data_IF_837791077665
#
_entry.id   IF_837791077665
#
_cell.length_a   1.000
_cell.length_b   1.000
_cell.length_c   1.000
_cell.angle_alpha   90.00
_cell.angle_beta   90.00
_cell.angle_gamma   90.00
#
_symmetry.space_group_name_H-M   'P 1'
#
loop_
_entity.id
_entity.type
_entity.pdbx_description
1 polymer ?
#
# COMPACT_ATOMS: atom_id res chain seq x y z
N UNK A 1 -3.41 27.42 4.71
CA UNK A 1 -3.27 25.82 5.39
C UNK A 1 -3.20 25.00 3.88
N UNK A 2 -2.48 23.76 4.14
CA UNK A 2 -2.63 23.04 3.34
C UNK A 2 -4.03 22.58 3.04
N UNK A 3 -4.31 21.91 2.06
CA UNK A 3 -5.47 21.64 1.97
C UNK A 3 -5.45 19.91 2.11
N UNK A 4 -6.67 19.62 3.60
CA UNK A 4 -6.96 18.77 3.93
C UNK A 4 -7.05 17.23 2.98
N UNK A 5 -5.99 15.91 2.89
CA UNK A 5 -6.32 15.10 1.83
C UNK A 5 -7.69 14.55 1.82
N UNK A 6 -8.66 14.10 0.73
CA UNK A 6 -9.70 13.86 0.83
C UNK A 6 -9.87 12.82 1.57
N UNK A 7 -10.89 12.55 2.11
CA UNK A 7 -11.40 11.81 3.41
C UNK A 7 -11.44 11.94 4.47
N UNK A 8 -10.15 12.65 4.84
CA UNK A 8 -9.75 12.91 6.18
C UNK A 8 -10.86 13.52 7.13
N UNK A 9 -11.58 14.41 7.03
CA UNK A 9 -12.76 14.70 6.98
C UNK A 9 -13.94 13.41 8.04
N UNK A 10 -14.10 12.87 6.78
CA UNK A 10 -15.03 11.11 6.86
C UNK A 10 -14.67 10.53 7.86
N UNK A 11 -13.13 10.31 8.06
CA UNK A 11 -12.35 9.68 9.28
C UNK A 11 -12.51 10.26 10.45
N UNK A 12 -12.00 11.03 10.92
CA UNK A 12 -12.74 12.12 12.38
C UNK A 12 -14.22 12.25 12.23
N UNK A 13 -15.18 12.29 11.45
CA UNK A 13 -16.55 11.90 11.89
C UNK A 13 -16.93 10.56 11.98
N UNK A 14 -16.38 9.19 11.54
CA UNK A 14 -16.21 7.87 11.82
C UNK A 14 -16.10 7.75 13.10
N UNK A 15 -14.20 8.30 13.58
CA UNK A 15 -14.10 8.08 14.80
C UNK A 15 -15.11 9.18 15.85
N UNK A 16 -15.39 9.80 15.98
CA UNK A 16 -15.96 10.73 16.59
C UNK A 16 -17.92 10.04 16.56
N UNK A 17 -18.07 9.57 16.11
CA UNK A 17 -19.37 9.30 16.06
C UNK A 17 -19.67 7.80 15.65
N UNK A 18 -19.35 7.25 15.27
CA UNK A 18 -19.15 5.87 14.19
C UNK A 18 -20.00 5.77 13.12
N UNK A 19 -20.41 6.56 12.16
CA UNK A 19 -21.22 6.92 11.32
C UNK A 19 -20.35 6.04 10.30
N UNK A 20 -21.26 5.31 9.61
CA UNK A 20 -21.45 4.19 8.59
C UNK A 20 -21.03 4.77 7.83
N UNK A 21 -21.64 6.05 6.96
CA UNK A 21 -21.68 6.49 5.49
C UNK A 21 -20.11 7.06 5.65
N UNK A 22 -19.72 7.94 6.84
CA UNK A 22 -18.48 8.16 7.13
C UNK A 22 -17.71 7.06 7.16
N UNK A 23 -17.65 6.07 7.53
CA UNK A 23 -16.54 5.38 7.14
C UNK A 23 -16.15 5.12 5.82
N UNK A 24 -17.44 4.93 5.04
CA UNK A 24 -17.62 4.45 4.00
C UNK A 24 -17.33 4.91 2.62
N UNK A 25 -17.11 6.68 2.74
CA UNK A 25 -17.26 7.59 2.15
C UNK A 25 -15.70 7.51 1.20
N UNK A 26 -14.64 7.11 1.58
CA UNK A 26 -13.52 6.62 0.67
C UNK A 26 -13.73 5.87 -0.64
N UNK A 27 -14.76 4.80 -0.98
CA UNK A 27 -15.28 4.09 -2.15
C UNK A 27 -15.28 5.75 -3.14
N UNK A 28 -16.09 6.43 -3.10
CA UNK A 28 -16.09 7.67 -3.71
C UNK A 28 -14.72 8.03 -4.46
N UNK A 29 -13.83 7.91 -3.44
CA UNK A 29 -12.46 8.91 -4.43
C UNK A 29 -11.95 8.52 -5.46
N UNK A 30 -11.25 8.96 -6.07
CA UNK A 30 -10.65 8.02 -6.66
C UNK A 30 -9.19 7.14 -6.65
N UNK A 31 -9.10 6.65 -7.45
CA UNK A 31 -7.93 5.27 -7.21
C UNK A 31 -6.75 6.34 -5.95
N UNK A 32 -6.13 7.37 -6.85
CA UNK A 32 -4.86 7.67 -5.61
C UNK A 32 -5.18 8.28 -4.90
N UNK A 33 -6.29 9.12 -4.36
CA UNK A 33 -7.14 9.80 -3.09
C UNK A 33 -7.30 8.49 -2.53
N UNK A 34 -7.81 7.67 -2.43
CA UNK A 34 -8.35 6.16 -1.71
C UNK A 34 -7.15 5.68 -1.71
N UNK A 35 -6.05 5.28 -2.47
CA UNK A 35 -4.44 5.00 -1.79
C UNK A 35 -4.45 6.19 -0.79
N UNK A 36 -3.86 7.13 -0.57
CA UNK A 36 -3.71 8.30 0.45
C UNK A 36 -4.00 7.79 1.59
N UNK A 37 -5.67 8.04 1.64
CA UNK A 37 -6.33 7.85 2.17
C UNK A 37 -6.33 6.37 3.46
N UNK A 38 -6.18 5.30 3.04
CA UNK A 38 -5.47 4.07 3.48
C UNK A 38 -4.57 4.12 3.98
N UNK A 39 -3.49 4.82 3.69
CA UNK A 39 -2.04 4.85 4.57
C UNK A 39 -2.64 6.18 5.72
N UNK A 40 -3.58 7.36 5.22
CA UNK A 40 -3.61 7.44 6.93
C UNK A 40 -4.31 6.98 7.71
N UNK A 41 -5.50 6.11 7.40
CA UNK A 41 -5.91 5.36 7.71
C UNK A 41 -5.04 4.15 8.89
N UNK A 42 -4.14 3.50 8.22
CA UNK A 42 -3.19 2.91 8.52
C UNK A 42 -2.38 3.66 9.88
N UNK A 43 -1.73 4.46 9.74
CA UNK A 43 -0.99 5.38 10.63
C UNK A 43 -1.91 5.81 11.89
N UNK A 44 -2.98 6.40 11.98
CA UNK A 44 -4.29 6.68 12.75
C UNK A 44 -4.68 5.18 13.60
N UNK A 45 -4.13 4.05 12.62
CA UNK A 45 -4.49 2.97 13.34
C UNK A 45 -3.50 2.13 14.19
N UNK A 46 -2.22 2.79 13.78
CA UNK A 46 -1.07 2.47 14.78
C UNK A 46 -0.91 3.22 15.57
N UNK A 47 -0.86 4.54 15.95
CA UNK A 47 -1.33 5.39 17.29
C UNK A 47 -2.78 5.07 17.74
N UNK A 48 -4.00 4.46 17.69
CA UNK A 48 -4.44 3.72 18.22
C UNK A 48 -4.50 2.95 18.99
N UNK A 49 -3.51 1.84 18.45
CA UNK A 49 -3.33 0.62 19.21
C UNK A 49 -2.15 0.98 20.40
N UNK A 50 -1.17 1.90 19.40
CA UNK A 50 0.25 2.42 20.48
C UNK A 50 -0.49 3.68 22.34
N UNK A 51 -1.90 3.82 21.80
CA UNK A 51 -2.46 4.43 22.65
C UNK A 51 -2.89 3.32 23.51
N UNK A 52 -3.58 2.24 22.95
CA UNK A 52 -4.57 1.26 23.76
C UNK A 52 -3.68 0.80 24.48
N UNK A 53 -2.44 -0.17 23.82
CA UNK A 53 -1.49 -1.09 24.25
C UNK A 53 -0.63 -0.79 24.88
N UNK A 54 0.14 0.62 24.56
CA UNK A 54 1.24 1.22 25.74
C UNK A 54 2.32 1.58 24.10
N UNK A 55 3.90 1.52 24.16
CA UNK A 55 4.81 1.61 23.74
C UNK A 55 5.41 0.67 22.95
N UNK A 56 4.36 -0.73 22.98
CA UNK A 56 4.54 -1.75 21.96
C UNK A 56 4.52 -1.42 20.23
N UNK A 57 5.31 0.09 19.85
CA UNK A 57 5.35 0.48 18.98
C UNK A 57 6.30 1.21 18.65
N UNK A 58 7.83 0.44 18.43
CA UNK A 58 8.77 1.25 17.96
C UNK A 58 8.49 1.34 16.24
N UNK A 59 9.01 2.51 15.66
CA UNK A 59 8.70 2.70 14.28
C UNK A 59 7.72 2.35 13.64
N UNK A 60 6.37 2.86 14.22
CA UNK A 60 5.14 3.11 13.25
C UNK A 60 4.70 1.53 13.27
N UNK A 61 5.51 0.04 13.94
CA UNK A 61 5.07 -1.29 13.43
C UNK A 61 4.11 -1.76 14.78
N UNK A 62 3.70 -1.91 14.60
CA UNK A 62 3.01 -2.77 15.92
C UNK A 62 3.79 -4.11 16.54
N UNK A 63 4.45 -4.39 17.28
CA UNK A 63 4.59 -5.55 18.02
C UNK A 63 4.16 -6.45 18.47
N UNK A 64 3.37 -7.09 18.00
CA UNK A 64 2.15 -8.14 18.61
C UNK A 64 2.90 -9.18 19.56
N UNK A 65 4.39 -8.94 19.61
CA UNK A 65 5.39 -9.78 20.39
C UNK A 65 5.10 -9.10 22.00
N UNK A 66 5.03 -7.79 22.11
CA UNK A 66 5.16 -7.04 23.04
C UNK A 66 3.69 -6.75 23.82
N UNK A 67 2.67 -7.27 23.56
CA UNK A 67 1.45 -7.36 23.80
C UNK A 67 1.34 -8.17 24.46
N UNK A 68 0.55 -8.54 25.67
CA UNK A 68 0.33 -9.39 26.64
C UNK A 68 -1.07 -10.46 25.63
N UNK A 69 -0.50 -11.63 25.30
CA UNK A 69 -1.13 -12.31 24.86
C UNK A 69 -3.14 -12.53 25.04
N UNK A 70 -3.29 -12.01 26.61
CA UNK A 70 -4.54 -12.42 26.88
C UNK A 70 -5.45 -10.79 26.74
N UNK A 71 -4.84 -9.94 26.76
CA UNK A 71 -5.27 -8.65 26.65
C UNK A 71 -5.56 -8.50 25.07
N UNK A 72 -4.98 -8.91 24.24
CA UNK A 72 -5.03 -8.89 22.43
C UNK A 72 -6.04 -9.71 22.22
N UNK A 73 -6.43 -10.71 22.94
CA UNK A 73 -7.22 -11.93 22.66
C UNK A 73 -8.88 -11.05 23.29
N UNK A 74 -8.80 -10.39 24.50
CA UNK A 74 -10.07 -9.77 25.31
C UNK A 74 -10.77 -9.01 23.76
N UNK A 75 -9.29 -8.20 23.73
CA UNK A 75 -10.05 -7.00 22.93
C UNK A 75 -10.37 -7.54 21.37
N UNK A 76 -9.72 -8.43 20.84
CA UNK A 76 -10.68 -9.35 19.61
C UNK A 76 -12.01 -9.95 19.61
N UNK A 77 -11.98 -10.89 21.30
CA UNK A 77 -13.23 -10.66 21.39
C UNK A 77 -14.33 -10.01 21.62
N UNK A 78 -14.27 -8.54 22.43
CA UNK A 78 -14.76 -7.57 22.46
C UNK A 78 -15.46 -6.62 20.95
N UNK A 79 -14.45 -6.80 19.98
CA UNK A 79 -15.30 -6.04 18.85
C UNK A 79 -15.92 -7.18 18.12
N UNK A 80 -15.70 -8.88 17.70
CA UNK A 80 -16.24 -9.65 17.63
C UNK A 80 -17.63 -9.89 18.43
N UNK A 81 -17.94 -9.36 19.36
CA UNK A 81 -19.08 -9.45 20.59
C UNK A 81 -20.05 -8.21 19.35
N UNK A 82 -19.03 -6.99 19.60
CA UNK A 82 -19.95 -5.80 19.04
C UNK A 82 -20.19 -6.00 17.00
N UNK A 83 -19.17 -6.71 16.84
CA UNK A 83 -19.31 -6.60 15.15
C UNK A 83 -18.69 -8.22 14.53
N UNK A 84 -19.79 -9.07 14.78
CA UNK A 84 -19.59 -10.95 14.54
C UNK A 84 -19.43 -11.09 13.41
N UNK A 85 -19.76 -10.28 11.81
CA UNK A 85 -19.49 -10.63 10.73
C UNK A 85 -18.11 -9.96 10.30
N UNK A 86 -17.66 -9.52 10.61
CA UNK A 86 -15.74 -8.62 10.91
C UNK A 86 -15.21 -9.33 12.10
N UNK A 87 -15.33 -10.26 12.49
CA UNK A 87 -14.55 -11.00 13.45
C UNK A 87 -13.09 -11.44 13.15
N UNK A 88 -13.42 -12.45 11.64
CA UNK A 88 -12.35 -12.55 11.41
C UNK A 88 -11.46 -12.25 10.38
N UNK A 89 -12.22 -11.08 10.26
CA UNK A 89 -11.08 -10.18 9.75
C UNK A 89 -10.20 -9.13 10.37
N UNK A 90 -10.80 -8.86 11.69
CA UNK A 90 -10.19 -8.36 12.62
C UNK A 90 -9.01 -8.74 13.72
N UNK A 91 -9.55 -10.07 13.71
CA UNK A 91 -8.95 -11.53 14.20
C UNK A 91 -7.40 -11.02 13.28
N UNK A 92 -7.81 -11.43 12.03
CA UNK A 92 -6.27 -11.61 10.90
C UNK A 92 -5.89 -10.45 11.16
N UNK A 93 -6.13 -8.94 11.15
CA UNK A 93 -5.76 -8.05 11.11
C UNK A 93 -4.56 -7.16 12.54
N UNK A 94 -5.46 -7.67 13.41
CA UNK A 94 -4.70 -7.80 14.86
C UNK A 94 -3.40 -8.83 15.14
N UNK A 95 -3.51 -10.22 14.52
CA UNK A 95 -2.85 -10.89 14.65
C UNK A 95 -1.39 -10.60 14.09
N UNK A 96 -1.45 -9.77 12.71
CA UNK A 96 -0.72 -9.68 11.80
C UNK A 96 -0.89 -10.53 10.58
N UNK A 97 -1.73 -11.77 10.96
CA UNK A 97 -1.66 -12.96 9.90
C UNK A 97 -2.73 -12.55 8.61
N UNK A 98 -2.84 -11.02 8.58
CA UNK A 98 -3.22 -10.98 7.33
C UNK A 98 -1.94 -10.36 6.46
N UNK A 99 -0.89 -10.62 7.31
CA UNK A 99 0.18 -10.36 6.44
C UNK A 99 0.84 -11.37 6.11
N UNK A 100 0.73 -12.79 6.30
CA UNK A 100 1.03 -13.61 6.47
C UNK A 100 0.04 -15.19 5.63
N UNK A 101 -0.82 -14.98 4.86
CA UNK A 101 -1.90 -16.31 4.31
C UNK A 101 -2.69 -15.70 3.48
N UNK A 102 -3.94 -16.58 3.23
CA UNK A 102 -5.02 -16.03 2.17
C UNK A 102 -5.04 -14.90 2.48
N UNK A 103 -4.78 -13.79 2.11
CA UNK A 103 -5.03 -11.94 2.07
C UNK A 103 -6.35 -11.74 2.04
N UNK A 104 -6.21 -10.94 3.64
CA UNK A 104 -7.62 -10.41 2.92
C UNK A 104 -7.84 -9.04 1.47
N UNK A 105 -8.37 -8.72 1.21
CA UNK A 105 -8.49 -7.75 0.12
C UNK A 105 -8.74 -6.60 0.97
N UNK A 106 -8.06 -5.50 0.64
CA UNK A 106 -7.83 -4.12 1.19
C UNK A 106 -8.79 -3.63 1.94
N UNK A 107 -10.01 -3.34 0.85
CA UNK A 107 -11.38 -3.10 1.76
C UNK A 107 -11.72 -3.46 3.12
N UNK A 108 -11.40 -5.01 3.37
CA UNK A 108 -11.37 -5.62 4.34
C UNK A 108 -10.49 -5.44 5.29
N UNK A 109 -9.67 -5.43 5.14
CA UNK A 109 -8.09 -4.58 5.99
C UNK A 109 -8.48 -3.45 6.55
N UNK A 110 -8.96 -2.80 5.57
CA UNK A 110 -9.65 -1.06 5.98
C UNK A 110 -10.79 -1.14 6.60
N UNK A 111 -11.69 -2.08 6.34
CA UNK A 111 -12.88 -1.99 7.03
C UNK A 111 -12.56 -2.37 8.63
N UNK A 112 -11.36 -3.43 8.68
CA UNK A 112 -10.86 -3.37 9.99
C UNK A 112 -10.85 -3.00 11.07
N UNK A 113 -9.49 -2.13 10.20
CA UNK A 113 -8.91 -0.70 11.03
C UNK A 113 -9.70 0.05 11.14
N UNK A 114 -10.76 0.85 10.79
CA UNK A 114 -11.52 1.31 11.13
C UNK A 114 -12.62 0.99 12.40
N UNK A 115 -12.81 -0.56 12.77
CA UNK A 115 -13.83 -0.55 13.53
C UNK A 115 -12.47 -0.55 14.44
N UNK A 116 -11.60 -1.08 14.23
CA UNK A 116 -10.76 -1.48 15.37
C UNK A 116 -10.06 0.48 16.10
N UNK A 117 -9.88 1.09 15.29
CA UNK A 117 -10.08 2.66 15.58
C UNK A 117 -10.69 3.02 16.65
N UNK A 118 -12.03 2.91 16.21
CA UNK A 118 -13.26 3.23 16.75
C UNK A 118 -13.82 2.46 17.52
N UNK A 119 -13.35 1.08 18.05
CA UNK A 119 -13.57 0.67 19.52
C UNK A 119 -12.68 1.30 20.66
N UNK A 120 -11.41 1.25 20.21
CA UNK A 120 -10.27 2.00 20.94
C UNK A 120 -10.94 3.62 21.55
N UNK A 121 -11.43 4.30 20.12
CA UNK A 121 -11.97 5.81 21.09
C UNK A 121 -13.25 5.68 21.26
N UNK A 122 -13.92 4.61 21.45
CA UNK A 122 -14.95 4.43 22.38
C UNK A 122 -14.19 4.35 24.30
N UNK A 123 -13.41 3.59 24.46
CA UNK A 123 -12.41 3.46 25.58
C UNK A 123 -11.72 4.45 26.06
N UNK A 124 -11.49 5.55 24.99
CA UNK A 124 -10.14 6.83 25.20
C UNK A 124 -11.00 7.79 24.97
N UNK A 125 -11.79 8.65 25.59
CA UNK A 125 -12.45 9.68 25.09
C UNK A 125 -11.51 10.57 24.85
N UNK A 126 -10.22 11.07 25.44
CA UNK A 126 -9.08 11.79 24.98
C UNK A 126 -9.09 11.60 23.74
N UNK A 127 -8.52 10.56 23.15
CA UNK A 127 -8.52 9.98 21.67
C UNK A 127 -9.43 11.12 20.72
N UNK A 128 -10.84 10.29 21.28
CA UNK A 128 -11.95 10.97 20.27
C UNK A 128 -12.14 12.37 20.22
N UNK A 129 -11.56 12.83 21.48
CA UNK A 129 -11.81 14.40 21.56
C UNK A 129 -10.65 15.54 20.71
N UNK A 130 -9.63 14.10 20.71
CA UNK A 130 -8.69 15.17 19.69
C UNK A 130 -8.30 14.09 18.47
N UNK A 131 -9.20 13.28 17.92
CA UNK A 131 -9.55 13.06 16.54
C UNK A 131 -8.93 13.86 15.41
N UNK A 132 -9.38 14.83 15.13
CA UNK A 132 -9.22 15.95 14.04
C UNK A 132 -8.24 16.30 14.57
N UNK A 133 -6.72 16.76 15.58
CA UNK A 133 -5.33 17.56 15.63
C UNK A 133 -4.64 15.63 14.96
N UNK A 134 -5.33 14.51 15.69
CA UNK A 134 -4.58 13.49 15.31
C UNK A 134 -4.38 13.06 13.73
N UNK A 135 -5.40 12.68 12.90
CA UNK A 135 -6.11 12.89 11.54
C UNK A 135 -5.37 13.78 10.51
N UNK A 136 -4.95 14.94 11.39
CA UNK A 136 -4.37 16.02 10.84
C UNK A 136 -3.28 16.28 10.84
N UNK A 137 -2.56 15.52 12.26
CA UNK A 137 -0.89 15.39 12.67
C UNK A 137 -0.88 14.05 11.50
N UNK A 138 -1.59 13.03 10.89
CA UNK A 138 -1.01 12.00 10.46
C UNK A 138 -1.64 11.97 8.78
N UNK A 139 -2.30 13.06 8.35
CA UNK A 139 -2.45 13.13 7.12
C UNK A 139 -1.27 14.76 6.54
N UNK A 140 -0.80 15.28 7.63
CA UNK A 140 0.61 15.91 7.08
C UNK A 140 1.93 14.90 6.88
N UNK A 141 2.43 15.41 5.80
CA UNK A 141 3.75 15.28 5.34
C UNK A 141 5.13 16.08 5.96
N UNK A 142 5.37 15.94 6.89
CA UNK A 142 6.91 16.62 7.61
C UNK A 142 7.67 16.87 6.74
N UNK A 143 8.53 18.02 6.58
CA UNK A 143 9.35 18.87 5.71
C UNK A 143 9.06 19.38 4.46
N UNK A 144 7.79 19.60 4.13
CA UNK A 144 7.43 20.14 2.79
C UNK A 144 6.02 21.54 3.37
N UNK A 145 6.71 22.51 2.62
CA UNK A 145 6.14 24.04 2.53
C UNK A 145 5.22 24.01 1.54
N UNK A 146 4.09 24.63 2.10
CA UNK A 146 2.88 24.68 1.33
C UNK A 146 2.74 24.89 0.07
N UNK A 147 3.50 24.97 -0.75
CA UNK A 147 4.07 24.86 -2.39
C UNK A 147 4.31 23.86 -2.98
N UNK A 148 4.81 22.85 -2.04
CA UNK A 148 5.39 21.59 -2.69
C UNK A 148 4.17 20.30 -2.84
N UNK A 149 2.85 20.71 -2.50
CA UNK A 149 1.86 19.98 -2.82
C UNK A 149 1.37 19.71 -3.95
N UNK A 150 2.08 20.92 -4.85
CA UNK A 150 1.34 20.77 -6.28
C UNK A 150 2.51 20.03 -7.13
N UNK A 151 3.93 19.67 -6.71
CA UNK A 151 5.41 18.62 -6.80
C UNK A 151 4.42 17.43 -7.01
N UNK A 152 4.12 16.90 -6.03
CA UNK A 152 4.20 15.32 -5.60
C UNK A 152 3.83 14.50 -6.73
N UNK A 153 2.96 14.92 -7.75
CA UNK A 153 2.50 14.15 -8.83
C UNK A 153 3.56 14.04 -10.12
N UNK A 154 4.62 14.92 -9.66
CA UNK A 154 5.92 15.07 -10.74
C UNK A 154 7.10 14.30 -9.84
N UNK A 155 6.74 13.58 -9.00
CA UNK A 155 8.35 13.08 -8.43
C UNK A 155 8.55 11.67 -9.18
N UNK A 156 9.05 11.03 -9.64
CA UNK A 156 9.40 9.93 -10.72
C UNK A 156 10.52 9.48 -9.61
N UNK A 157 10.88 8.20 -9.60
CA UNK A 157 11.80 7.68 -8.94
C UNK A 157 12.12 6.47 -10.07
N UNK A 158 13.29 6.85 -10.85
CA UNK A 158 13.61 5.79 -11.80
C UNK A 158 14.65 4.91 -11.22
N UNK A 159 14.80 3.52 -11.67
CA UNK A 159 15.34 2.50 -11.23
C UNK A 159 16.00 1.58 -12.49
N UNK A 160 17.40 1.38 -12.20
CA UNK A 160 18.10 0.60 -13.32
C UNK A 160 18.65 -0.52 -12.60
N UNK A 161 18.02 -2.03 -13.40
CA UNK A 161 18.87 -2.98 -13.27
C UNK A 161 20.69 -3.20 -13.47
N UNK A 162 21.49 -4.07 -12.97
CA UNK A 162 22.81 -3.71 -12.91
C UNK A 162 23.40 -3.85 -14.29
N UNK A 163 22.84 -4.83 -15.10
CA UNK A 163 22.86 -5.10 -16.71
C UNK A 163 22.38 -3.83 -17.44
N UNK A 164 21.71 -2.84 -17.02
CA UNK A 164 21.18 -1.43 -17.86
C UNK A 164 20.33 -2.27 -18.71
N UNK A 165 19.50 -3.26 -18.94
CA UNK A 165 18.93 -3.65 -19.71
C UNK A 165 17.28 -3.12 -19.12
N UNK A 166 17.35 -2.71 -18.22
CA UNK A 166 15.48 -2.35 -17.98
C UNK A 166 15.69 -1.05 -17.18
N UNK A 167 14.92 -0.09 -17.23
CA UNK A 167 15.00 1.28 -16.54
C UNK A 167 13.56 1.04 -16.37
N UNK A 168 12.62 1.33 -14.48
CA UNK A 168 11.33 1.67 -14.32
C UNK A 168 10.98 2.94 -13.34
N UNK A 169 10.82 3.97 -14.18
CA UNK A 169 10.15 4.92 -13.20
C UNK A 169 9.20 4.40 -12.33
N UNK A 170 8.66 4.91 -10.84
CA UNK A 170 7.57 4.91 -10.54
C UNK A 170 7.75 6.70 -9.82
N UNK A 171 5.95 6.19 -9.60
CA UNK A 171 5.67 7.46 -8.99
C UNK A 171 5.85 7.57 -7.41
N UNK A 172 5.61 8.69 -6.40
CA UNK A 172 5.86 8.85 -5.13
C UNK A 172 4.47 7.61 -4.61
N UNK A 173 3.37 7.75 -5.32
CA UNK A 173 2.48 6.57 -5.22
C UNK A 173 2.55 4.82 -5.62
N UNK A 174 3.76 5.23 -5.68
CA UNK A 174 4.34 3.39 -6.48
C UNK A 174 3.43 3.03 -7.83
N UNK A 175 2.64 4.05 -8.37
CA UNK A 175 2.41 3.52 -9.61
C UNK A 175 3.26 3.69 -10.47
N UNK A 176 3.39 2.88 -11.49
CA UNK A 176 4.10 2.83 -13.27
C UNK A 176 3.67 4.43 -13.44
N UNK A 177 5.35 4.64 -13.87
CA UNK A 177 5.40 6.08 -14.64
C UNK A 177 5.50 5.85 -16.14
N UNK A 178 7.30 5.19 -16.09
CA UNK A 178 8.28 5.17 -17.13
C UNK A 178 8.14 3.95 -17.27
N UNK A 179 8.65 2.83 -18.53
CA UNK A 179 9.17 1.53 -18.82
C UNK A 179 10.10 1.96 -19.85
N UNK A 180 11.40 1.08 -19.74
CA UNK A 180 11.96 1.53 -20.68
C UNK A 180 12.81 -0.09 -20.98
N UNK A 181 12.84 -0.36 -22.28
CA UNK A 181 14.28 -1.35 -22.60
C UNK A 181 14.71 -1.16 -22.94
N UNK A 182 15.87 -1.51 -22.91
CA UNK A 182 17.15 -0.77 -23.64
C UNK A 182 17.77 -1.54 -24.18
N UNK A 183 18.83 -1.14 -25.55
CA UNK A 183 19.46 -1.86 -26.94
C UNK A 183 19.90 -2.93 -25.91
N UNK A 184 20.04 -4.36 -27.07
CA UNK A 184 20.41 -5.22 -26.36
C UNK A 184 19.89 -6.18 -25.07
N UNK A 185 18.83 -5.77 -24.97
CA UNK A 185 17.45 -6.80 -24.25
C UNK A 185 17.02 -7.51 -25.25
N UNK A 186 17.16 -7.70 -26.34
CA UNK A 186 16.35 -8.72 -27.54
C UNK A 186 17.33 -9.91 -27.43
N UNK A 187 18.35 -9.79 -26.91
CA UNK A 187 19.64 -11.15 -26.66
C UNK A 187 18.78 -11.91 -25.44
N UNK A 188 18.66 -11.39 -24.83
CA UNK A 188 17.87 -11.76 -23.41
C UNK A 188 16.87 -12.82 -23.50
N UNK A 189 16.69 -13.73 -22.80
CA UNK A 189 15.49 -14.44 -22.94
C UNK A 189 14.37 -13.77 -22.00
N UNK A 190 13.08 -14.42 -21.79
CA UNK A 190 11.92 -13.39 -21.22
C UNK A 190 12.17 -13.61 -19.88
N UNK A 191 13.06 -14.63 -19.41
CA UNK A 191 12.71 -14.84 -17.83
C UNK A 191 13.81 -14.13 -17.50
N UNK A 192 15.05 -13.81 -18.02
CA UNK A 192 16.22 -13.20 -18.00
C UNK A 192 15.71 -11.48 -17.78
N UNK A 193 14.43 -11.33 -19.22
CA UNK A 193 14.22 -9.66 -18.85
C UNK A 193 13.09 -9.65 -17.81
N UNK A 194 12.40 -10.13 -17.12
CA UNK A 194 11.09 -10.33 -16.05
C UNK A 194 12.15 -9.97 -14.91
N UNK A 195 13.48 -11.20 -14.81
CA UNK A 195 14.08 -11.06 -13.22
C UNK A 195 14.71 -9.60 -13.18
N UNK A 196 15.33 -8.63 -14.71
CA UNK A 196 16.14 -7.75 -14.60
C UNK A 196 14.90 -6.04 -14.36
N UNK A 197 13.57 -6.33 -15.06
CA UNK A 197 12.08 -5.69 -14.85
C UNK A 197 12.21 -5.94 -13.21
N UNK A 198 12.17 -6.72 -12.45
CA UNK A 198 12.16 -6.93 -10.82
C UNK A 198 13.22 -6.08 -10.66
N UNK A 199 14.33 -6.56 -10.88
CA UNK A 199 15.24 -5.45 -9.93
C UNK A 199 15.47 -3.96 -10.23
N UNK A 200 15.01 -3.48 -11.43
CA UNK A 200 14.99 -2.38 -11.95
C UNK A 200 13.96 -1.33 -10.56
N UNK A 201 12.77 -2.18 -10.81
CA UNK A 201 10.96 -1.91 -9.85
C UNK A 201 11.74 -1.69 -8.61
N UNK A 202 12.74 -3.06 -8.08
CA UNK A 202 13.40 -2.74 -6.48
C UNK A 202 14.27 -1.78 -6.65
N UNK A 203 15.01 -1.44 -7.06
CA UNK A 203 16.01 -0.24 -7.67
C UNK A 203 14.91 1.36 -7.45
N UNK A 204 13.95 1.30 -7.97
CA UNK A 204 13.07 2.40 -8.18
C UNK A 204 12.27 2.67 -6.67
N UNK A 205 11.60 1.47 -6.11
CA UNK A 205 11.18 1.80 -5.10
C UNK A 205 12.49 1.93 -4.00
N UNK A 206 13.64 1.72 -3.52
CA UNK A 206 14.51 2.11 -2.92
C UNK A 206 14.50 3.38 -2.90
N UNK A 207 14.85 3.60 -3.81
CA UNK A 207 14.42 5.74 -3.81
C UNK A 207 13.71 5.79 -3.13
N UNK A 208 12.47 5.77 -4.10
CA UNK A 208 11.08 6.21 -3.37
C UNK A 208 10.84 5.99 -2.46
N UNK A 209 11.46 5.30 -1.63
CA UNK A 209 11.29 4.50 -0.12
C UNK A 209 12.22 5.90 0.99
N UNK A 210 13.49 5.91 0.21
CA UNK A 210 14.02 6.89 0.86
C UNK A 210 13.78 8.23 1.24
N UNK A 211 13.23 8.46 0.18
CA UNK A 211 12.92 9.64 -0.46
C UNK A 211 11.17 9.69 0.23
N UNK A 212 10.80 9.35 1.05
CA UNK A 212 9.78 9.18 1.08
C UNK A 212 9.22 9.07 2.68
N UNK A 213 10.37 8.36 3.58
CA UNK A 213 11.31 8.49 4.80
C UNK A 213 11.77 9.76 4.72
N UNK A 214 11.91 10.32 4.30
CA UNK A 214 13.01 12.30 4.00
C UNK A 214 11.60 13.38 4.68
N UNK A 215 10.45 13.08 3.68
CA UNK A 215 9.41 13.44 3.97
C UNK A 215 8.17 13.33 4.88
N UNK A 216 8.57 12.06 5.93
CA UNK A 216 7.50 11.44 6.21
C UNK A 216 6.20 11.10 5.33
N UNK A 217 6.50 10.92 4.14
CA UNK A 217 5.26 10.52 3.74
C UNK A 217 4.77 9.07 3.44
N UNK A 218 5.42 8.44 4.09
CA UNK A 218 5.39 6.69 4.52
C UNK A 218 6.19 6.03 5.97
N UNK A 219 5.66 6.86 7.08
CA UNK A 219 6.41 6.15 8.43
C UNK A 219 5.62 5.06 8.85
N UNK A 220 5.05 3.74 8.06
CA UNK A 220 4.83 2.86 8.49
C UNK A 220 4.73 1.52 7.48
N UNK A 221 5.74 0.52 7.14
CA UNK A 221 6.26 0.11 6.01
C UNK A 221 6.24 -1.31 6.23
N UNK A 222 5.71 -2.33 5.92
CA UNK A 222 6.52 -4.06 5.69
C UNK A 222 8.19 -3.55 5.05
N UNK A 223 9.05 -4.14 6.07
CA UNK A 223 10.44 -4.41 5.63
C UNK A 223 10.08 -4.31 4.02
N UNK A 224 11.76 -4.37 3.08
CA UNK A 224 12.09 -4.20 2.30
C UNK A 224 12.26 -5.97 1.81
N UNK A 225 11.44 -6.72 1.47
CA UNK A 225 11.93 -8.12 1.52
C UNK A 225 12.62 -8.17 0.08
N UNK A 226 14.19 -8.36 0.01
CA UNK A 226 14.53 -9.46 -0.27
C UNK A 226 13.33 -10.49 -1.00
N UNK A 227 13.12 -9.94 -2.36
CA UNK A 227 12.15 -10.74 -3.23
C UNK A 227 11.80 -12.94 -2.91
N UNK A 228 12.58 -13.11 -1.71
CA UNK A 228 12.33 -14.60 -0.99
C UNK A 228 11.96 -14.58 0.19
N UNK A 229 11.17 -13.78 0.74
CA UNK A 229 9.95 -13.71 2.00
C UNK A 229 8.72 -13.82 1.61
N UNK A 230 8.29 -15.08 1.90
CA UNK A 230 6.73 -15.48 1.51
C UNK A 230 5.52 -14.87 2.53
N UNK A 231 6.58 -13.44 3.27
CA UNK A 231 5.23 -13.29 3.75
C UNK A 231 3.78 -13.05 2.99
N UNK A 232 4.29 -11.40 2.29
CA UNK A 232 3.07 -11.03 1.59
C UNK A 232 1.96 -12.08 0.72
N UNK A 233 1.34 -12.61 0.50
CA UNK A 233 0.24 -13.60 0.41
C UNK A 233 -0.63 -13.05 -0.51
N UNK A 234 -1.13 -11.76 -0.06
CA UNK A 234 -1.87 -11.44 -1.40
C UNK A 234 -1.07 -10.53 -2.70
N UNK A 235 -2.07 -11.04 -3.68
CA UNK A 235 -1.51 -11.08 -5.49
C UNK A 235 -2.61 -10.98 -6.12
N UNK A 236 -2.39 -9.49 -6.74
CA UNK A 236 -3.42 -9.06 -7.67
C UNK A 236 -2.59 -9.88 -8.88
N UNK A 237 -3.18 -10.12 -9.95
CA UNK A 237 -2.80 -10.74 -11.06
C UNK A 237 -3.23 -10.26 -12.03
N UNK A 238 -3.11 -9.66 -13.61
CA UNK A 238 -3.08 -9.01 -14.46
C UNK A 238 -2.29 -9.49 -15.65
N UNK A 239 -3.30 -9.69 -16.76
CA UNK A 239 -2.23 -10.32 -18.08
C UNK A 239 -2.34 -8.73 -18.87
N UNK A 240 -1.56 -8.29 -19.81
CA UNK A 240 -2.06 -7.43 -20.80
C UNK A 240 -2.98 -7.67 -21.66
N UNK A 241 -3.38 -7.05 -22.63
CA UNK A 241 -4.62 -7.37 -23.78
C UNK A 241 -4.07 -8.34 -24.65
N UNK A 242 -2.78 -8.40 -25.35
CA UNK A 242 -2.39 -9.51 -26.30
C UNK A 242 -2.17 -11.16 -25.44
N UNK A 243 -2.07 -10.89 -23.86
CA UNK A 243 -1.84 -12.16 -23.12
C UNK A 243 -0.07 -12.65 -23.05
N UNK A 244 0.62 -11.52 -23.61
CA UNK A 244 1.99 -11.83 -24.04
C UNK A 244 2.36 -11.68 -22.16
N UNK A 245 2.14 -11.04 -21.53
CA UNK A 245 2.59 -10.43 -20.07
C UNK A 245 1.53 -10.37 -19.02
N UNK A 246 1.94 -10.91 -18.14
CA UNK A 246 1.55 -11.47 -16.59
C UNK A 246 2.52 -10.54 -15.73
N UNK A 247 1.30 -9.56 -15.15
CA UNK A 247 2.36 -9.00 -13.43
C UNK A 247 0.87 -9.53 -12.47
N UNK A 248 2.19 -9.81 -11.19
CA UNK A 248 1.83 -9.52 -10.06
C UNK A 248 1.91 -8.80 -9.26
N UNK A 249 1.15 -7.98 -8.86
CA UNK A 249 1.46 -6.63 -7.86
C UNK A 249 0.87 -7.35 -6.18
N UNK A 250 1.91 -6.60 -4.97
CA UNK A 250 1.16 -7.11 -3.86
C UNK A 250 0.44 -6.11 -3.44
N UNK A 251 -0.35 -5.65 -1.83
CA UNK A 251 -1.75 -4.82 -1.77
C UNK A 251 -1.38 -3.94 -1.78
N UNK A 252 0.45 -2.98 -1.51
CA UNK A 252 0.83 -1.88 -2.30
C UNK A 252 1.20 -1.33 -3.07
N UNK A 253 0.55 -2.12 -4.41
CA UNK A 253 0.82 -2.12 -5.60
C UNK A 253 2.19 -2.23 -6.34
N UNK A 254 3.41 -3.14 -5.62
CA UNK A 254 4.71 -3.20 -5.62
C UNK A 254 4.48 -4.53 -6.93
N UNK A 255 5.41 -4.49 -8.13
CA UNK A 255 5.43 -5.48 -8.45
C UNK A 255 6.30 -6.43 -8.04
N UNK A 256 5.96 -7.65 -7.74
CA UNK A 256 6.34 -8.89 -7.48
C UNK A 256 6.74 -9.82 -8.03
N UNK A 257 5.88 -10.25 -9.17
CA UNK A 257 6.48 -11.13 -10.24
C UNK A 257 5.54 -10.74 -11.22
N UNK A 258 6.53 -11.36 -12.43
CA UNK A 258 6.12 -10.79 -13.90
C UNK A 258 6.82 -11.78 -14.66
N UNK A 259 5.91 -12.59 -15.53
CA UNK A 259 6.12 -13.48 -16.44
C UNK A 259 5.10 -13.40 -18.06
N UNK A 260 6.15 -13.80 -19.02
CA UNK A 260 6.02 -13.75 -20.28
C UNK A 260 5.48 -14.81 -20.43
N UNK A 261 4.22 -15.21 -20.97
CA UNK A 261 3.32 -16.06 -21.69
C UNK A 261 3.86 -16.77 -22.61
N UNK A 262 4.86 -16.02 -23.38
CA UNK A 262 5.35 -16.81 -24.75
C UNK A 262 7.15 -16.69 -24.94
N UNK A 263 7.39 -17.48 -25.75
CA UNK A 263 8.71 -17.28 -26.14
C UNK A 263 9.26 -16.15 -26.97
N UNK A 264 8.12 -15.71 -28.21
CA UNK A 264 8.30 -14.82 -28.87
C UNK A 264 8.16 -13.29 -28.49
N UNK A 265 9.20 -12.47 -27.69
CA UNK A 265 8.19 -11.63 -26.97
C UNK A 265 8.68 -10.05 -27.93
N UNK A 266 9.11 -10.08 -29.06
CA UNK A 266 9.74 -8.81 -29.68
C UNK A 266 9.01 -8.87 -31.40
N UNK A 267 7.69 -8.60 -31.14
CA UNK A 267 7.07 -8.52 -32.24
C UNK A 267 7.04 -7.53 -33.13
N UNK A 268 6.03 -6.68 -34.04
CA UNK A 268 6.79 -5.42 -34.99
C UNK A 268 7.03 -4.30 -34.16
N UNK A 269 6.31 -4.12 -32.40
CA UNK A 269 6.81 -2.70 -31.94
C UNK A 269 8.33 -3.36 -31.74
N UNK A 270 8.66 -4.03 -31.55
CA UNK A 270 9.69 -4.25 -31.00
C UNK A 270 10.09 -4.18 -29.18
N UNK A 271 11.36 -2.94 -29.11
CA UNK A 271 11.32 -3.12 -27.71
C UNK A 271 10.22 -2.27 -27.18
N UNK A 272 9.67 -1.05 -27.55
CA UNK A 272 8.80 -0.37 -27.16
C UNK A 272 7.61 -0.41 -27.03
N UNK A 273 7.37 -1.90 -28.26
CA UNK A 273 6.09 -2.69 -28.00
C UNK A 273 5.75 -3.51 -26.50
N UNK A 274 7.00 -4.53 -26.69
CA UNK A 274 7.31 -5.12 -25.19
C UNK A 274 7.21 -4.23 -24.17
N UNK A 275 7.81 -3.00 -24.08
CA UNK A 275 7.69 -2.21 -22.95
C UNK A 275 6.50 -1.82 -22.53
N UNK A 276 5.29 -1.32 -23.99
CA UNK A 276 4.37 -1.27 -23.41
C UNK A 276 3.39 -2.29 -22.97
N UNK A 277 3.06 -3.48 -23.44
CA UNK A 277 2.73 -4.63 -23.23
C UNK A 277 2.64 -5.10 -21.69
N UNK A 278 4.71 -4.49 -21.05
CA UNK A 278 4.39 -5.17 -19.73
C UNK A 278 3.96 -3.56 -19.15
N UNK A 279 3.90 -2.78 -19.12
CA UNK A 279 3.73 -1.39 -18.59
C UNK A 279 1.70 -1.55 -18.64
N UNK A 280 1.24 -2.10 -19.65
CA UNK A 280 -0.22 -2.21 -19.61
C UNK A 280 -0.58 -3.46 -18.28
N UNK A 281 0.42 -4.56 -18.48
CA UNK A 281 0.00 -5.46 -17.41
C UNK A 281 -0.05 -5.29 -15.87
N UNK A 282 1.22 -4.18 -15.57
CA UNK A 282 1.44 -3.79 -14.47
C UNK A 282 0.24 -2.98 -14.23
N UNK A 283 -0.11 -2.08 -14.77
CA UNK A 283 -1.08 -0.66 -14.73
C UNK A 283 -2.71 -1.98 -14.47
N UNK A 284 -2.96 -2.93 -15.16
CA UNK A 284 -4.08 -3.37 -14.81
C UNK A 284 -3.86 -4.82 -13.58
N UNK A 285 -3.00 -4.74 -13.21
CA UNK A 285 -2.68 -5.45 -12.28
C UNK A 285 -2.60 -4.25 -10.38
N UNK A 286 -2.60 -3.46 -11.06
CA UNK A 286 -2.66 -1.97 -9.86
C UNK A 286 -4.00 -1.57 -10.05
N UNK A 287 -4.23 -1.84 -11.17
CA UNK A 287 -6.20 -0.95 -11.11
C UNK A 287 -7.23 -2.32 -10.52
N UNK A 288 -7.02 -3.28 -10.82
CA UNK A 288 -7.31 -4.75 -10.29
C UNK A 288 -7.22 -4.62 -8.64
N UNK A 289 -6.39 -4.32 -8.08
CA UNK A 289 -6.01 -4.03 -6.35
C UNK A 289 -6.68 -2.79 -5.98
N UNK A 290 -6.68 -1.64 -6.92
CA UNK A 290 -7.29 -0.28 -6.31
C UNK A 290 -9.08 -0.91 -6.78
N UNK A 291 -9.32 -1.64 -7.56
CA UNK A 291 -10.71 -1.81 -7.38
C UNK A 291 -11.48 -3.32 -6.43
N UNK A 292 -10.25 -3.61 -5.72
CA UNK A 292 -10.46 -4.35 -4.56
C UNK A 292 -10.91 -3.83 -3.39
N UNK A 293 -10.69 -2.34 -3.06
CA UNK A 293 -10.63 -1.48 -2.41
C UNK A 293 -12.35 -0.68 -1.60
#
# INVERSE_FOLDING_TARGET
>A
MPRPLPGTGALVTYIRTGDRDARTAYRDLDDRDRLAYGDIVRRVYATALAHHFGDAVEDGTFDHVTVESDALEDFIEQIAARHPHYSGGVKRVLRSTALTGKGLAPRQVLTAQHLIIREIAKQHPGFRANAERMVASKSRIRGVSSGAEEHFSTWEFTGTDADQAVSVAVGLDGTLQDLALHRGVERLGGRTIAASLIRAWVAAEKRRWARAQEVRWHDAVPRIGSGKGGGDTSRWEAYSGSGLSRATVDRYGRVRDFVFMRAGLFGEGGRHGLAADVAEAVAAAQHRLYSSW
#
